data_IF_566704373095
#
_entry.id   IF_566704373095
#
_cell.length_a   1.000
_cell.length_b   1.000
_cell.length_c   1.000
_cell.angle_alpha   90.00
_cell.angle_beta   90.00
_cell.angle_gamma   90.00
#
_symmetry.space_group_name_H-M   'P 1'
#
loop_
_entity.id
_entity.type
_entity.pdbx_description
1 polymer ?
#
# COMPACT_ATOMS: atom_id res chain seq x y z
N UNK A 1 -30.68 4.99 -13.77
CA UNK A 1 -29.49 5.30 -13.56
C UNK A 1 -29.58 6.47 -12.52
N UNK A 2 -30.57 7.50 -11.82
CA UNK A 2 -30.75 8.24 -10.90
C UNK A 2 -30.69 7.64 -10.28
N UNK A 3 -31.30 6.44 -9.50
CA UNK A 3 -31.43 6.30 -7.96
C UNK A 3 -29.91 5.55 -7.55
N UNK A 4 -28.95 4.62 -8.62
CA UNK A 4 -27.40 4.37 -8.51
C UNK A 4 -26.26 5.42 -8.53
N UNK A 5 -26.55 6.76 -9.26
CA UNK A 5 -25.86 8.13 -8.63
C UNK A 5 -26.06 8.55 -7.54
N UNK A 6 -27.26 8.54 -6.77
CA UNK A 6 -28.05 9.14 -5.80
C UNK A 6 -27.26 8.00 -4.45
N UNK A 7 -27.68 6.59 -4.45
CA UNK A 7 -26.83 5.76 -3.72
C UNK A 7 -25.26 5.86 -3.62
N UNK A 8 -24.14 6.04 -4.75
CA UNK A 8 -22.93 5.81 -4.97
C UNK A 8 -22.90 7.68 -3.79
N UNK A 9 -23.38 8.71 -4.45
CA UNK A 9 -23.28 9.95 -3.26
C UNK A 9 -23.63 9.24 -1.85
N UNK A 10 -24.53 9.04 -1.77
CA UNK A 10 -24.91 8.86 -0.18
C UNK A 10 -23.81 8.26 0.26
N UNK A 11 -23.37 6.79 0.00
CA UNK A 11 -22.16 5.87 0.34
C UNK A 11 -20.49 7.07 0.70
N UNK A 12 -20.66 8.20 -0.14
CA UNK A 12 -19.14 8.90 -0.56
C UNK A 12 -19.37 10.31 0.67
N UNK A 13 -21.18 10.36 1.54
CA UNK A 13 -20.92 10.97 1.86
C UNK A 13 -20.69 10.48 3.57
N UNK A 14 -20.02 11.40 4.65
CA UNK A 14 -19.61 10.85 5.99
C UNK A 14 -20.91 11.17 6.89
N UNK A 15 -22.04 11.72 6.14
CA UNK A 15 -23.54 12.03 7.11
C UNK A 15 -24.56 10.75 7.12
N UNK A 16 -23.74 9.78 5.58
CA UNK A 16 -24.78 9.29 5.80
C UNK A 16 -24.91 7.92 6.60
N UNK A 17 -26.38 7.63 7.54
CA UNK A 17 -25.96 6.76 8.26
C UNK A 17 -27.22 5.35 7.59
N UNK A 18 -26.35 4.14 8.05
CA UNK A 18 -27.14 2.97 7.65
C UNK A 18 -28.93 2.97 7.41
N UNK A 19 -29.44 4.19 8.07
CA UNK A 19 -31.08 3.75 7.50
C UNK A 19 -31.47 4.45 6.60
N UNK A 20 -29.99 5.35 5.58
CA UNK A 20 -30.73 5.99 4.67
C UNK A 20 -30.62 4.99 3.37
N UNK A 21 -29.94 4.11 3.32
CA UNK A 21 -29.91 3.13 2.30
C UNK A 21 -30.81 1.54 2.71
N UNK A 22 -31.38 1.66 1.11
CA UNK A 22 -32.41 0.33 1.39
C UNK A 22 -31.46 -0.92 1.63
N UNK A 23 -32.30 -1.63 1.95
CA UNK A 23 -31.51 -3.50 1.88
C UNK A 23 -32.73 -4.56 1.37
N UNK A 24 -32.87 -5.27 0.55
CA UNK A 24 -31.52 -5.35 -0.34
C UNK A 24 -31.34 -3.43 -1.38
N UNK A 25 -30.19 -3.42 -1.88
CA UNK A 25 -29.90 -2.64 -2.71
C UNK A 25 -29.33 -2.66 -3.84
N UNK A 26 -29.58 -1.78 -4.96
CA UNK A 26 -28.87 -2.45 -6.60
C UNK A 26 -27.38 -2.14 -6.04
N UNK A 27 -26.53 -1.37 -5.47
CA UNK A 27 -24.98 -1.10 -5.12
C UNK A 27 -24.39 -2.31 -4.44
N UNK A 28 -23.26 -2.63 -4.94
CA UNK A 28 -22.49 -3.71 -4.12
C UNK A 28 -21.53 -3.23 -3.65
N UNK A 29 -21.35 -2.74 -2.17
CA UNK A 29 -20.23 -1.93 -2.04
C UNK A 29 -19.29 -2.83 -1.42
N UNK A 30 -17.77 -2.53 -1.89
CA UNK A 30 -16.51 -3.27 -1.93
C UNK A 30 -15.90 -2.38 -0.52
N UNK A 31 -15.40 -3.32 0.24
CA UNK A 31 -14.51 -2.41 1.57
C UNK A 31 -13.07 -2.84 1.47
N UNK A 32 -12.16 -1.79 1.06
CA UNK A 32 -10.89 -1.65 0.88
C UNK A 32 -9.83 -2.26 1.94
N UNK A 33 -9.09 -2.71 1.96
CA UNK A 33 -8.12 -3.48 3.31
C UNK A 33 -7.84 -2.41 4.22
N UNK A 34 -7.35 -1.80 5.22
CA UNK A 34 -6.61 -1.55 5.76
C UNK A 34 -4.78 -0.61 5.30
N UNK A 35 -4.14 0.32 4.63
CA UNK A 35 -3.40 0.39 4.32
C UNK A 35 -3.50 0.33 2.48
N UNK A 36 -4.42 -0.27 2.15
CA UNK A 36 -4.81 -0.06 0.44
C UNK A 36 -3.86 -1.10 -0.03
N UNK A 37 -3.24 -0.35 -1.41
CA UNK A 37 -2.58 -0.96 -2.03
C UNK A 37 -1.66 -1.79 -1.41
N UNK A 38 -0.74 -1.02 -0.43
CA UNK A 38 0.51 -1.98 0.49
C UNK A 38 -0.03 -3.03 1.14
N UNK A 39 -1.40 -3.61 1.50
CA UNK A 39 -1.83 -4.52 2.49
C UNK A 39 -2.23 -5.42 0.82
N UNK A 40 -2.78 -5.14 -0.08
CA UNK A 40 -3.83 -6.04 -0.89
C UNK A 40 -3.55 -5.31 -2.35
N UNK A 41 -2.33 -5.65 -3.39
CA UNK A 41 -2.58 -5.31 -4.13
C UNK A 41 -3.95 -5.40 -5.72
N UNK A 42 -4.69 -4.39 -5.24
CA UNK A 42 -6.36 -4.82 -6.14
C UNK A 42 -6.88 -3.31 -6.45
N UNK A 43 -7.82 -3.55 -7.24
CA UNK A 43 -8.56 -2.48 -7.81
C UNK A 43 -8.97 -1.52 -6.62
N UNK A 44 -9.86 -2.07 -5.69
CA UNK A 44 -10.58 -1.93 -4.81
C UNK A 44 -9.62 -0.68 -4.07
N UNK A 45 -8.46 -1.21 -3.37
CA UNK A 45 -7.65 -0.65 -2.61
C UNK A 45 -7.04 0.35 -3.43
N UNK A 46 -6.68 0.30 -4.70
CA UNK A 46 -6.05 1.13 -5.73
C UNK A 46 -7.00 2.63 -5.86
N UNK A 47 -8.06 2.35 -5.83
CA UNK A 47 -9.25 3.42 -5.96
C UNK A 47 -9.06 3.93 -4.72
N UNK A 48 -9.17 3.90 -3.53
CA UNK A 48 -9.62 4.42 -2.29
C UNK A 48 -8.32 4.99 -1.84
N UNK A 49 -7.22 4.43 -2.39
CA UNK A 49 -5.61 4.95 -2.21
C UNK A 49 -5.76 6.60 -3.23
N UNK A 50 -5.86 6.79 -4.67
CA UNK A 50 -6.51 7.71 -5.32
C UNK A 50 -6.95 8.64 -4.97
N UNK A 51 -8.09 8.22 -4.10
CA UNK A 51 -8.96 9.08 -3.55
C UNK A 51 -7.97 10.04 -2.51
N UNK A 52 -7.88 9.25 -1.68
CA UNK A 52 -6.87 9.97 -0.27
C UNK A 52 -5.81 10.65 -0.98
N UNK A 53 -4.94 10.04 -1.96
CA UNK A 53 -3.74 11.09 -2.12
C UNK A 53 -4.28 12.40 -3.11
N UNK A 54 -5.52 11.96 -3.84
CA UNK A 54 -6.21 13.54 -3.92
C UNK A 54 -6.79 14.28 -3.06
N UNK A 55 -6.73 14.24 -1.88
CA UNK A 55 -7.20 15.06 -0.79
C UNK A 55 -9.11 14.57 -0.95
N UNK A 56 -9.33 13.82 -1.73
CA UNK A 56 -11.10 13.24 -1.39
C UNK A 56 -11.40 12.46 -0.40
N UNK A 57 -12.46 12.19 0.02
CA UNK A 57 -13.19 11.17 0.55
C UNK A 57 -12.97 9.74 0.35
N UNK A 58 -12.70 8.93 0.56
CA UNK A 58 -11.97 7.41 0.44
C UNK A 58 -12.91 6.64 0.09
N UNK A 59 -13.88 7.00 -0.80
CA UNK A 59 -14.93 6.31 -1.49
C UNK A 59 -14.12 6.21 -3.22
N UNK A 60 -14.88 5.65 -4.08
CA UNK A 60 -14.64 5.70 -5.63
C UNK A 60 -15.40 4.41 -6.15
N UNK A 61 -16.44 4.60 -6.86
CA UNK A 61 -16.80 3.53 -7.86
C UNK A 61 -15.93 3.35 -8.98
N UNK A 62 -16.28 1.96 -8.96
CA UNK A 62 -15.21 0.98 -9.85
C UNK A 62 -16.22 0.69 -11.06
N UNK A 63 -15.01 0.43 -12.28
CA UNK A 63 -16.20 -0.05 -13.23
C UNK A 63 -15.04 -0.47 -14.06
N UNK A 64 -15.22 -2.02 -14.86
CA UNK A 64 -14.42 -2.83 -15.52
C UNK A 64 -15.15 -2.06 -17.42
N UNK A 65 -13.70 -2.26 -17.63
CA UNK A 65 -14.24 -1.37 -19.38
C UNK A 65 -14.22 -2.43 -20.49
N UNK A 66 -15.38 -3.09 -20.78
CA UNK A 66 -15.59 -3.93 -22.04
C UNK A 66 -15.23 -3.25 -23.23
N UNK A 67 -15.17 -4.21 -24.50
CA UNK A 67 -15.22 -4.14 -26.04
C UNK A 67 -16.86 -4.32 -26.40
N UNK A 68 -16.74 -3.87 -27.50
CA UNK A 68 -18.51 -3.86 -28.11
C UNK A 68 -18.60 -4.96 -28.32
N UNK A 69 -17.61 -6.03 -28.56
CA UNK A 69 -17.95 -7.30 -28.69
C UNK A 69 -18.52 -7.96 -27.44
N UNK A 70 -18.90 -8.15 -25.98
CA UNK A 70 -18.91 -8.23 -25.04
C UNK A 70 -17.59 -8.26 -24.24
N UNK A 71 -16.23 -8.88 -24.48
CA UNK A 71 -15.05 -9.05 -24.01
C UNK A 71 -14.61 -8.30 -23.02
N UNK A 72 -13.89 -8.55 -22.42
CA UNK A 72 -13.03 -7.58 -21.24
C UNK A 72 -11.71 -7.43 -22.20
N UNK A 73 -11.84 -5.28 -21.88
CA UNK A 73 -10.64 -4.81 -22.70
C UNK A 73 -9.49 -5.08 -21.93
N UNK A 74 -8.52 -5.29 -22.68
CA UNK A 74 -6.80 -5.65 -22.30
C UNK A 74 -6.29 -4.45 -22.14
N UNK A 75 -4.99 -4.65 -22.37
CA UNK A 75 -4.28 -3.60 -22.07
C UNK A 75 -3.94 -2.56 -23.74
N UNK A 76 -3.41 -3.09 -24.22
CA UNK A 76 -4.16 -2.87 -25.93
C UNK A 76 -5.28 -2.00 -26.40
N UNK A 77 -6.36 -2.57 -25.87
CA UNK A 77 -7.74 -1.65 -26.17
C UNK A 77 -7.62 -0.93 -25.12
N UNK A 78 -6.94 -1.07 -24.06
CA UNK A 78 -7.51 0.38 -22.52
C UNK A 78 -6.21 1.27 -23.34
N UNK A 79 -5.40 0.90 -23.59
CA UNK A 79 -4.82 2.47 -24.14
C UNK A 79 -5.19 3.17 -25.52
N UNK A 80 -5.97 2.76 -26.24
CA UNK A 80 -7.15 3.04 -27.53
C UNK A 80 -8.03 4.32 -26.69
N UNK A 81 -8.71 3.34 -25.92
CA UNK A 81 -9.42 3.97 -25.00
C UNK A 81 -8.79 5.34 -24.08
N UNK A 82 -7.84 5.04 -23.58
CA UNK A 82 -7.73 6.57 -22.89
C UNK A 82 -6.79 7.27 -23.76
N UNK A 83 -6.71 7.24 -24.84
CA UNK A 83 -5.97 8.01 -26.14
C UNK A 83 -7.14 8.94 -26.54
N UNK A 84 -8.42 8.49 -26.98
CA UNK A 84 -9.82 8.68 -27.52
C UNK A 84 -10.19 9.47 -26.52
N UNK A 85 -10.39 9.41 -25.28
CA UNK A 85 -11.40 10.30 -23.85
C UNK A 85 -9.94 10.99 -23.04
N UNK A 86 -8.87 11.02 -23.65
CA UNK A 86 -7.80 11.59 -23.04
C UNK A 86 -7.54 11.43 -21.66
N UNK A 87 -8.09 10.27 -21.05
CA UNK A 87 -8.24 9.36 -19.45
C UNK A 87 -6.25 9.18 -19.22
N UNK A 88 -6.22 8.61 -18.49
CA UNK A 88 -4.92 8.78 -17.48
C UNK A 88 -4.69 7.02 -17.09
N UNK A 89 -3.41 6.14 -17.63
CA UNK A 89 -3.43 5.01 -16.80
C UNK A 89 -1.93 4.98 -16.18
N UNK A 90 -2.58 4.05 -14.83
CA UNK A 90 -1.73 3.94 -14.09
C UNK A 90 -1.82 2.62 -14.03
N UNK A 91 -0.74 1.52 -13.49
CA UNK A 91 -0.20 0.20 -12.76
C UNK A 91 -0.44 0.62 -11.20
N UNK A 92 -1.15 -0.66 -10.80
CA UNK A 92 -1.08 -0.81 -9.44
C UNK A 92 0.31 -1.09 -8.85
N UNK A 93 0.96 -1.49 -9.88
CA UNK A 93 2.42 -1.91 -9.23
C UNK A 93 3.46 -0.22 -9.30
N UNK A 94 3.18 0.97 -10.17
CA UNK A 94 3.45 2.04 -10.16
C UNK A 94 3.13 2.93 -8.87
N UNK A 95 1.69 2.42 -8.33
CA UNK A 95 0.66 3.21 -7.11
C UNK A 95 1.89 2.46 -6.17
N UNK A 96 2.27 1.25 -6.04
CA UNK A 96 2.71 0.74 -4.41
C UNK A 96 4.20 1.52 -4.49
N UNK A 97 5.01 1.62 -5.48
CA UNK A 97 6.14 2.48 -5.49
C UNK A 97 6.00 3.53 -5.04
N UNK A 98 5.23 4.24 -5.85
CA UNK A 98 4.92 5.78 -5.43
C UNK A 98 4.53 5.57 -3.64
N UNK A 99 3.70 4.85 -3.43
CA UNK A 99 3.47 4.95 -2.00
C UNK A 99 4.93 4.77 -1.11
N UNK A 100 5.39 3.48 -1.38
CA UNK A 100 6.33 3.15 -0.73
C UNK A 100 7.65 4.23 -0.25
N UNK A 101 7.77 5.16 -1.50
CA UNK A 101 8.94 6.27 -1.04
C UNK A 101 8.33 7.18 -0.36
N UNK A 102 6.91 7.70 -0.67
CA UNK A 102 6.19 8.73 0.39
C UNK A 102 5.80 8.06 1.84
N UNK A 103 5.91 7.06 1.84
CA UNK A 103 5.24 6.32 3.36
C UNK A 103 6.56 5.79 3.74
N UNK A 104 6.79 5.97 4.84
CA UNK A 104 7.21 4.85 5.88
C UNK A 104 6.84 3.44 6.25
N UNK A 105 7.28 2.62 5.23
CA UNK A 105 6.83 0.93 5.94
C UNK A 105 6.90 1.06 7.10
N UNK A 106 7.65 1.22 8.33
CA UNK A 106 8.45 0.54 9.06
C UNK A 106 8.19 1.75 10.30
N UNK A 107 8.15 1.83 11.61
CA UNK A 107 8.14 2.32 12.45
C UNK A 107 9.85 2.23 12.97
N UNK A 108 10.53 3.47 13.84
CA UNK A 108 11.90 3.35 14.34
C UNK A 108 11.37 3.19 15.75
N UNK A 109 12.06 2.37 16.25
CA UNK A 109 11.67 2.43 18.00
C UNK A 109 13.08 2.66 18.48
N UNK A 110 13.15 2.92 20.00
CA UNK A 110 14.23 3.69 20.77
C UNK A 110 15.80 2.97 20.83
N UNK A 111 16.40 3.80 20.18
CA UNK A 111 17.86 3.47 20.22
C UNK A 111 18.73 3.16 21.49
N UNK A 112 19.26 2.05 21.96
CA UNK A 112 20.02 1.31 22.57
C UNK A 112 21.17 1.26 22.71
N UNK A 113 21.99 1.04 23.40
CA UNK A 113 23.59 0.79 23.33
C UNK A 113 23.56 -0.38 23.95
N UNK A 114 24.31 -1.28 22.95
CA UNK A 114 24.49 -2.51 23.27
C UNK A 114 25.96 -2.75 23.15
N UNK A 115 26.71 -3.30 24.40
CA UNK A 115 27.59 -3.88 24.78
C UNK A 115 28.16 -5.49 24.20
N UNK A 116 28.83 -5.42 23.52
CA UNK A 116 29.23 -6.94 23.39
C UNK A 116 30.79 -7.39 23.36
N UNK A 117 31.28 -8.69 22.85
CA UNK A 117 32.80 -8.91 23.33
C UNK A 117 32.78 -8.55 21.53
N UNK A 118 32.71 -8.40 20.76
CA UNK A 118 32.77 -7.78 19.70
C UNK A 118 32.97 -6.02 19.55
N UNK A 119 32.74 -5.14 20.95
CA UNK A 119 32.61 -4.07 20.72
C UNK A 119 31.47 -3.47 21.32
N UNK A 120 31.12 -2.14 21.15
CA UNK A 120 29.97 -1.17 21.33
C UNK A 120 29.20 -1.49 19.90
N UNK A 121 27.90 -1.91 20.04
CA UNK A 121 26.70 -1.47 18.74
C UNK A 121 25.70 -0.64 19.56
N UNK A 122 25.13 -0.03 18.25
CA UNK A 122 23.44 0.47 18.45
C UNK A 122 22.61 -0.59 17.96
N UNK A 123 21.78 -0.86 18.79
CA UNK A 123 20.55 -1.50 18.45
C UNK A 123 19.54 -0.75 18.52
N UNK A 124 18.62 -0.41 16.86
CA UNK A 124 17.51 0.06 16.96
C UNK A 124 16.60 -1.26 16.27
N UNK A 125 15.85 -1.10 16.95
CA UNK A 125 13.98 -1.99 16.30
C UNK A 125 13.32 -1.11 15.61
N UNK A 126 12.99 -1.86 14.47
CA UNK A 126 12.19 -1.40 13.61
C UNK A 126 10.47 -2.16 13.41
N UNK A 127 9.73 -1.66 14.01
CA UNK A 127 8.40 -2.29 13.28
C UNK A 127 7.69 -1.94 12.45
N UNK A 128 7.22 -3.11 11.71
CA UNK A 128 7.09 -3.33 9.99
C UNK A 128 5.56 -2.68 10.76
N UNK A 129 4.68 -1.66 10.21
CA UNK A 129 3.60 -1.15 9.94
C UNK A 129 2.47 -1.94 9.68
N UNK A 130 2.70 -2.91 8.66
CA UNK A 130 1.31 -3.69 7.93
C UNK A 130 1.41 -4.93 8.63
N UNK A 131 1.96 -5.14 9.35
CA UNK A 131 1.70 -6.92 10.21
C UNK A 131 2.45 -7.03 11.73
N UNK A 132 3.21 -5.95 12.11
CA UNK A 132 3.77 -5.65 13.19
C UNK A 132 4.92 -6.35 13.54
N UNK A 133 5.56 -7.03 12.29
CA UNK A 133 6.54 -7.89 12.43
C UNK A 133 8.05 -6.60 13.21
N UNK A 134 9.13 -7.56 13.98
CA UNK A 134 10.22 -6.41 14.19
C UNK A 134 11.29 -7.04 13.65
N UNK A 135 11.95 -5.84 13.55
CA UNK A 135 13.05 -6.07 12.75
C UNK A 135 14.48 -5.57 13.56
N UNK A 136 15.54 -5.78 13.69
CA UNK A 136 16.84 -5.33 14.26
C UNK A 136 17.65 -4.63 13.64
N UNK A 137 18.26 -3.54 13.63
CA UNK A 137 19.63 -3.09 13.35
C UNK A 137 20.50 -2.63 14.17
N UNK A 138 22.01 -3.39 13.73
CA UNK A 138 22.60 -3.27 14.64
C UNK A 138 23.65 -2.47 14.33
N UNK A 139 24.49 -1.66 14.51
CA UNK A 139 25.26 -0.40 13.81
C UNK A 139 26.49 -0.56 14.82
N UNK A 140 27.80 -0.55 13.91
CA UNK A 140 28.43 -0.08 14.79
C UNK A 140 29.24 0.69 13.99
N UNK A 141 30.20 2.09 14.27
CA UNK A 141 30.78 3.07 13.71
C UNK A 141 29.91 4.45 13.33
N UNK A 142 30.29 5.07 12.79
CA UNK A 142 29.66 6.73 11.93
C UNK A 142 29.74 6.60 10.57
N UNK A 143 28.90 7.19 9.85
CA UNK A 143 29.17 7.25 8.65
C UNK A 143 28.48 8.97 7.94
N UNK A 144 28.76 9.26 6.79
CA UNK A 144 28.41 10.29 6.12
C UNK A 144 27.48 9.58 5.43
N UNK A 145 26.06 10.94 5.20
CA UNK A 145 25.01 10.21 4.29
C UNK A 145 25.64 9.90 3.34
N UNK A 146 26.42 10.26 2.14
CA UNK A 146 26.59 9.46 0.80
C UNK A 146 28.02 8.75 0.84
N UNK A 147 28.33 8.34 2.13
CA UNK A 147 29.82 7.58 2.35
C UNK A 147 28.85 6.04 2.00
N UNK A 148 29.56 5.56 1.10
CA UNK A 148 29.22 3.96 1.12
C UNK A 148 29.55 2.84 2.36
N UNK A 149 28.59 2.34 3.00
CA UNK A 149 28.24 1.37 4.14
C UNK A 149 28.75 -0.03 3.47
N UNK A 150 29.36 -0.79 4.43
CA UNK A 150 28.98 -2.41 4.59
C UNK A 150 28.01 -2.49 4.90
N UNK A 151 26.56 -3.39 4.31
CA UNK A 151 25.66 -4.09 5.45
C UNK A 151 25.45 -5.56 4.73
N UNK A 152 24.78 -6.10 6.08
CA UNK A 152 25.15 -7.82 6.15
C UNK A 152 23.27 -7.64 6.44
N UNK A 153 22.42 -8.41 6.09
CA UNK A 153 21.30 -8.73 5.53
C UNK A 153 20.90 -10.04 5.98
N UNK A 154 20.52 -10.44 7.36
CA UNK A 154 20.19 -11.59 8.17
C UNK A 154 19.08 -12.31 8.33
N UNK A 155 18.68 -12.80 8.45
CA UNK A 155 17.14 -13.47 8.30
C UNK A 155 17.11 -14.25 10.36
N UNK A 156 16.39 -13.92 10.76
CA UNK A 156 16.36 -14.15 12.46
C UNK A 156 15.75 -15.96 12.34
N UNK A 157 16.15 -16.58 11.17
CA UNK A 157 15.75 -18.39 11.48
C UNK A 157 16.81 -18.93 12.54
N UNK A 158 16.14 -19.48 13.11
CA UNK A 158 16.47 -20.48 14.22
C UNK A 158 17.30 -21.38 14.04
N UNK A 159 17.82 -22.05 12.84
CA UNK A 159 19.42 -22.36 12.31
C UNK A 159 20.41 -21.78 12.16
N UNK A 160 20.30 -20.57 12.34
CA UNK A 160 21.31 -19.39 12.41
C UNK A 160 22.57 -19.82 13.62
N UNK A 161 22.32 -20.49 14.28
CA UNK A 161 22.98 -20.35 15.74
C UNK A 161 24.11 -21.50 15.35
N UNK A 162 24.13 -22.61 14.12
CA UNK A 162 24.89 -23.32 13.63
C UNK A 162 25.40 -23.37 12.26
N UNK A 163 25.28 -22.22 11.24
CA UNK A 163 25.51 -22.21 10.68
C UNK A 163 26.95 -20.67 10.31
N UNK A 164 28.22 -20.64 10.42
CA UNK A 164 29.30 -19.92 10.04
C UNK A 164 28.64 -19.52 8.34
N UNK A 165 28.73 -18.17 8.92
CA UNK A 165 28.53 -17.17 7.62
C UNK A 165 29.62 -17.14 6.27
N UNK A 166 28.68 -17.29 5.30
CA UNK A 166 30.28 -17.05 4.69
C UNK A 166 30.73 -16.33 4.17
#
# INVERSE_FOLDING_TARGET
MHDRAATIRALADPKTKPADLGRPGHVNPLRARSRGVLRRAGHTEASVDLAKLAGLYPAAALIEIINEDGTMARLPQLVEVAKRFGLKIISIKDLIAYRVQLESIVEKGVEVDMPTQYGHFRLIPFRQKSNGMEHIALIKGSWDKDEPILVRVHSSCCLLYTSPSP
#
